data_IF_754681481906
#
_entry.id   IF_754681481906
#
_cell.length_a   1.000
_cell.length_b   1.000
_cell.length_c   1.000
_cell.angle_alpha   90.00
_cell.angle_beta   90.00
_cell.angle_gamma   90.00
#
_symmetry.space_group_name_H-M   'P 1'
#
loop_
_entity.id
_entity.type
_entity.pdbx_description
1 polymer ?
#
# COMPACT_ATOMS: atom_id res chain seq x y z
N UNK A 1 -34.02 -37.63 4.02
CA UNK A 1 -32.58 -37.98 4.02
C UNK A 1 -32.16 -36.85 2.42
N UNK A 2 -31.21 -35.69 2.57
CA UNK A 2 -31.05 -34.87 1.55
C UNK A 2 -29.34 -35.75 1.63
N UNK A 3 -29.40 -35.54 -0.26
CA UNK A 3 -28.66 -36.23 -0.89
C UNK A 3 -27.21 -35.14 -1.00
N UNK A 4 -25.87 -35.24 -1.25
CA UNK A 4 -24.73 -34.75 -1.16
C UNK A 4 -23.25 -35.34 -1.37
N UNK A 5 -23.17 -35.33 -2.16
CA UNK A 5 -21.54 -36.14 -2.75
C UNK A 5 -20.23 -35.65 -2.58
N UNK A 6 -19.27 -36.52 -2.68
CA UNK A 6 -17.65 -36.34 -2.03
C UNK A 6 -16.95 -35.39 -2.33
N UNK A 7 -16.20 -34.63 -2.25
CA UNK A 7 -15.20 -34.06 -2.96
C UNK A 7 -13.75 -34.47 -3.80
N UNK A 8 -14.64 -33.94 -5.25
CA UNK A 8 -13.22 -34.08 -6.12
C UNK A 8 -12.95 -32.59 -6.81
N UNK A 9 -11.85 -32.01 -6.15
CA UNK A 9 -11.23 -31.13 -7.08
C UNK A 9 -11.47 -31.02 -8.33
N UNK A 10 -11.92 -29.86 -9.19
CA UNK A 10 -11.84 -28.65 -10.16
C UNK A 10 -12.89 -27.74 -10.35
N UNK A 11 -13.89 -27.56 -10.10
CA UNK A 11 -15.19 -26.59 -10.14
C UNK A 11 -15.61 -26.32 -8.35
N UNK A 12 -15.78 -24.83 -8.65
CA UNK A 12 -15.94 -23.92 -7.53
C UNK A 12 -17.33 -24.31 -6.44
N UNK A 13 -16.55 -25.20 -5.10
CA UNK A 13 -17.48 -25.47 -3.86
C UNK A 13 -18.60 -24.54 -3.49
N UNK A 14 -19.96 -25.28 -3.29
CA UNK A 14 -20.83 -24.90 -2.28
C UNK A 14 -20.51 -25.29 -0.98
N UNK A 15 -19.70 -24.65 -0.45
CA UNK A 15 -19.17 -25.38 0.91
C UNK A 15 -19.93 -25.27 2.25
N UNK A 16 -20.84 -25.94 2.88
CA UNK A 16 -21.43 -26.24 4.20
C UNK A 16 -20.53 -26.13 5.28
N UNK A 17 -20.05 -25.45 6.56
CA UNK A 17 -19.42 -25.45 7.57
C UNK A 17 -19.90 -26.50 8.30
N UNK A 18 -19.23 -27.72 8.75
CA UNK A 18 -19.54 -28.56 9.74
C UNK A 18 -19.24 -28.17 11.22
N UNK A 19 -18.50 -27.31 11.65
CA UNK A 19 -18.50 -26.61 12.90
C UNK A 19 -18.88 -25.37 13.17
N UNK A 20 -19.33 -25.08 13.84
CA UNK A 20 -19.54 -23.39 13.96
C UNK A 20 -18.97 -22.01 13.58
N UNK A 21 -17.52 -22.45 13.97
CA UNK A 21 -15.73 -21.79 14.33
C UNK A 21 -15.44 -21.77 12.75
N UNK A 22 -15.69 -22.45 11.89
CA UNK A 22 -15.04 -23.26 10.46
C UNK A 22 -15.06 -22.10 9.21
N UNK A 23 -14.63 -21.20 9.35
CA UNK A 23 -14.87 -20.18 8.52
C UNK A 23 -14.11 -20.39 7.26
N UNK A 24 -13.37 -20.95 6.61
CA UNK A 24 -13.30 -21.68 5.66
C UNK A 24 -13.17 -23.26 5.45
N UNK A 25 -13.28 -24.04 4.17
CA UNK A 25 -12.84 -24.98 3.69
C UNK A 25 -11.63 -24.79 3.85
N UNK A 26 -10.89 -26.30 4.48
CA UNK A 26 -9.82 -26.49 5.14
C UNK A 26 -8.35 -27.06 3.41
N UNK A 27 -9.24 -27.79 2.92
CA UNK A 27 -8.89 -28.62 1.62
C UNK A 27 -8.52 -26.97 0.44
N UNK A 28 -9.22 -26.13 -0.04
CA UNK A 28 -9.35 -25.36 -0.71
C UNK A 28 -9.39 -23.91 -0.08
N UNK A 29 -9.23 -23.68 1.44
CA UNK A 29 -8.99 -22.48 1.65
C UNK A 29 -9.75 -21.12 0.79
N UNK A 30 -10.92 -21.88 0.35
CA UNK A 30 -11.21 -20.64 -1.03
C UNK A 30 -12.32 -19.38 -0.64
N UNK A 31 -13.02 -19.50 0.42
CA UNK A 31 -14.20 -18.61 0.59
C UNK A 31 -13.78 -17.26 1.23
N UNK A 32 -12.62 -17.33 1.79
CA UNK A 32 -11.82 -15.94 2.74
C UNK A 32 -10.78 -14.77 1.89
N UNK A 33 -10.09 -16.01 0.97
CA UNK A 33 -8.79 -15.16 0.56
C UNK A 33 -9.59 -14.51 -0.82
N UNK A 34 -10.05 -15.13 -1.79
CA UNK A 34 -10.29 -14.41 -2.70
C UNK A 34 -10.72 -12.78 -3.00
N UNK A 35 -12.22 -13.13 -2.30
CA UNK A 35 -12.69 -11.54 -2.45
C UNK A 35 -12.11 -10.28 -0.90
N UNK A 36 -10.67 -10.72 -0.17
CA UNK A 36 -10.02 -10.12 0.57
C UNK A 36 -8.88 -9.58 -0.39
N UNK A 37 -8.31 -10.82 -0.91
CA UNK A 37 -7.37 -10.16 -2.07
C UNK A 37 -7.68 -9.36 -3.29
N UNK A 38 -9.51 -9.45 -3.61
CA UNK A 38 -9.73 -8.31 -4.53
C UNK A 38 -9.80 -6.64 -3.99
N UNK A 39 -10.34 -6.82 -2.81
CA UNK A 39 -10.41 -5.68 -2.38
C UNK A 39 -8.76 -4.77 -1.79
N UNK A 40 -7.91 -5.74 -1.51
CA UNK A 40 -6.80 -5.43 -1.64
C UNK A 40 -5.86 -4.95 -2.66
N UNK A 41 -6.40 -5.78 -3.71
CA UNK A 41 -5.82 -5.33 -4.88
C UNK A 41 -6.26 -4.17 -6.10
N UNK A 42 -7.38 -3.80 -5.26
CA UNK A 42 -8.14 -2.17 -5.70
C UNK A 42 -7.96 -1.53 -4.66
N UNK A 43 -7.25 -1.29 -3.28
CA UNK A 43 -6.86 -0.47 -2.64
C UNK A 43 -5.50 -0.31 -3.19
N UNK A 44 -4.83 -0.97 -3.72
CA UNK A 44 -3.38 -0.80 -3.80
C UNK A 44 -3.26 -0.18 -5.24
N UNK A 45 -4.35 -0.28 -6.41
CA UNK A 45 -4.44 0.66 -7.44
C UNK A 45 -4.40 1.94 -7.23
N UNK A 46 -5.44 1.93 -6.45
CA UNK A 46 -6.40 3.23 -5.97
C UNK A 46 -5.11 4.31 -5.42
N UNK A 47 -4.24 3.75 -4.23
CA UNK A 47 -3.41 4.38 -3.42
C UNK A 47 -2.44 4.69 -4.31
N UNK A 48 -1.65 3.52 -5.10
CA UNK A 48 -0.90 4.01 -6.19
C UNK A 48 -1.07 5.26 -7.20
N UNK A 49 -2.28 4.97 -8.06
CA UNK A 49 -3.00 6.11 -8.46
C UNK A 49 -2.94 7.51 -8.03
N UNK A 50 -2.90 7.64 -6.77
CA UNK A 50 -3.27 9.25 -6.30
C UNK A 50 -1.68 9.28 -5.54
N UNK A 51 -1.33 8.42 -5.30
CA UNK A 51 0.33 8.82 -5.06
C UNK A 51 1.17 9.27 -6.93
N UNK A 52 0.68 8.58 -7.64
CA UNK A 52 0.73 9.16 -8.86
C UNK A 52 1.03 10.03 -9.24
N UNK A 53 -0.58 10.25 -9.26
CA UNK A 53 -0.97 11.78 -9.61
C UNK A 53 -0.62 13.06 -8.99
N UNK A 54 -0.36 12.59 -7.49
CA UNK A 54 0.54 13.85 -6.63
C UNK A 54 1.64 13.77 -6.83
N UNK A 55 2.58 13.17 -7.09
CA UNK A 55 4.13 13.11 -7.55
C UNK A 55 3.73 14.34 -8.80
N UNK A 56 3.17 13.79 -9.82
CA UNK A 56 3.38 14.71 -11.21
C UNK A 56 3.07 15.63 -11.39
N UNK A 57 1.67 15.82 -10.16
CA UNK A 57 1.29 17.32 -10.20
C UNK A 57 2.05 18.24 -9.59
N UNK A 58 2.80 18.23 -8.69
CA UNK A 58 3.94 18.92 -7.88
C UNK A 58 5.03 18.79 -8.31
N UNK A 59 5.82 17.52 -9.09
CA UNK A 59 7.30 18.02 -9.49
C UNK A 59 7.98 17.84 -8.37
N UNK A 60 9.33 17.78 -8.70
CA UNK A 60 10.45 17.72 -7.75
C UNK A 60 10.63 19.60 -7.16
N UNK A 61 10.13 19.72 -6.13
CA UNK A 61 10.81 21.20 -4.84
C UNK A 61 11.85 21.89 -5.69
N UNK A 62 13.04 20.81 -5.59
CA UNK A 62 14.29 21.45 -6.10
C UNK A 62 14.50 21.79 -7.33
N UNK A 63 14.31 21.12 -8.42
CA UNK A 63 14.95 20.53 -10.05
C UNK A 63 13.75 20.81 -11.01
N UNK A 64 12.55 20.54 -10.43
CA UNK A 64 11.28 20.97 -11.76
C UNK A 64 10.85 19.58 -12.10
N UNK A 65 11.63 18.41 -12.26
CA UNK A 65 12.03 17.30 -12.51
C UNK A 65 10.04 16.57 -12.15
N UNK A 66 9.55 16.26 -13.40
CA UNK A 66 8.17 15.71 -13.47
C UNK A 66 7.99 14.58 -13.40
N UNK A 67 8.58 13.31 -13.56
CA UNK A 67 8.57 11.91 -13.91
C UNK A 67 8.50 11.22 -12.74
N UNK A 68 7.36 10.81 -12.34
CA UNK A 68 6.63 10.25 -10.98
C UNK A 68 7.43 9.24 -10.65
N UNK A 69 7.95 8.40 -11.20
CA UNK A 69 8.95 7.37 -10.82
C UNK A 69 10.00 7.93 -10.18
N UNK A 70 11.02 8.69 -10.72
CA UNK A 70 12.00 9.20 -10.17
C UNK A 70 12.01 9.78 -9.13
N UNK A 71 10.57 10.53 -8.71
CA UNK A 71 10.15 11.37 -7.73
C UNK A 71 9.95 10.35 -6.42
N UNK A 72 10.43 11.01 -4.94
CA UNK A 72 10.57 10.51 -3.79
C UNK A 72 9.68 11.95 -2.80
N UNK A 73 9.48 11.01 -1.81
CA UNK A 73 8.76 11.82 -0.48
C UNK A 73 9.52 12.38 0.30
N UNK A 74 10.66 13.10 0.66
CA UNK A 74 11.05 13.92 1.43
C UNK A 74 10.28 14.43 3.04
N UNK A 75 10.37 13.49 4.19
CA UNK A 75 10.13 14.34 5.22
C UNK A 75 10.34 15.68 5.64
N UNK A 76 9.72 16.25 5.12
CA UNK A 76 10.62 17.90 6.11
C UNK A 76 10.51 18.39 7.43
N UNK A 77 8.72 17.95 8.05
CA UNK A 77 8.34 18.31 9.25
C UNK A 77 7.76 17.41 10.17
N UNK A 78 7.92 17.41 11.50
CA UNK A 78 6.98 16.57 12.20
C UNK A 78 7.70 15.18 12.41
N UNK A 79 7.45 14.28 13.41
CA UNK A 79 7.74 13.56 13.44
C UNK A 79 6.61 12.24 12.57
N UNK A 80 7.80 11.22 12.13
CA UNK A 80 7.62 10.33 11.26
C UNK A 80 6.43 9.41 12.12
N UNK A 81 5.10 9.37 10.99
CA UNK A 81 4.60 8.49 11.78
C UNK A 81 4.51 7.06 11.46
N UNK A 82 4.80 6.75 9.75
CA UNK A 82 5.01 5.80 9.52
C UNK A 82 5.79 5.75 7.75
N UNK A 83 6.36 4.75 6.94
CA UNK A 83 6.85 5.19 5.52
C UNK A 83 5.86 5.08 4.82
N UNK A 84 5.62 6.08 4.20
CA UNK A 84 4.48 5.84 3.17
C UNK A 84 4.72 4.87 1.90
N UNK A 85 6.00 4.41 1.37
CA UNK A 85 6.21 2.97 0.84
C UNK A 85 5.54 1.79 1.09
N UNK A 86 5.71 1.58 2.26
CA UNK A 86 5.26 0.55 3.63
C UNK A 86 3.72 0.36 3.58
N UNK A 87 3.07 1.86 3.46
CA UNK A 87 1.95 2.20 3.92
C UNK A 87 1.18 1.74 2.59
N UNK A 88 1.56 1.37 1.11
CA UNK A 88 0.88 0.64 -0.02
C UNK A 88 0.98 -0.42 0.46
N UNK A 89 2.50 -1.29 0.31
CA UNK A 89 2.76 -2.90 0.59
C UNK A 89 1.99 -3.58 1.63
N UNK A 90 2.23 -2.77 3.24
CA UNK A 90 1.25 -3.54 4.21
C UNK A 90 -0.85 -3.66 3.90
N UNK A 91 -1.05 -4.11 2.83
CA UNK A 91 -2.57 -4.27 3.04
C UNK A 91 -3.48 -2.94 3.18
N UNK A 92 -3.37 -1.79 3.25
CA UNK A 92 -3.78 -1.00 3.40
C UNK A 92 -4.25 -1.11 5.02
N UNK A 93 -3.38 -1.16 6.28
CA UNK A 93 -3.77 -1.39 7.64
C UNK A 93 -3.45 0.23 7.97
N UNK A 94 -3.42 1.38 7.65
CA UNK A 94 -3.67 2.33 7.51
C UNK A 94 -4.82 3.00 6.99
N UNK A 95 -5.42 3.88 7.69
CA UNK A 95 -6.83 4.54 7.04
C UNK A 95 -6.30 5.39 6.03
N UNK A 96 -6.82 5.90 4.62
CA UNK A 96 -6.87 6.45 3.41
C UNK A 96 -6.44 8.04 3.90
N UNK A 97 -7.43 8.87 4.83
CA UNK A 97 -7.19 9.91 5.62
C UNK A 97 -5.94 10.41 6.38
N UNK A 98 -5.22 8.85 7.00
CA UNK A 98 -3.93 8.85 7.62
C UNK A 98 -2.83 9.43 6.81
N UNK A 99 -2.87 7.95 5.89
CA UNK A 99 -1.68 8.47 4.35
C UNK A 99 -1.56 10.14 3.88
N UNK A 100 -2.94 10.42 3.83
CA UNK A 100 -3.15 11.80 3.06
C UNK A 100 -2.25 12.64 3.71
N UNK A 101 -3.03 12.78 5.36
CA UNK A 101 -2.14 13.61 6.21
C UNK A 101 -0.58 13.11 5.98
N UNK A 102 0.02 12.35 5.93
CA UNK A 102 1.47 12.11 5.94
C UNK A 102 2.27 12.74 4.98
N UNK A 103 1.62 12.67 3.61
CA UNK A 103 1.95 12.84 2.72
C UNK A 103 2.11 14.39 2.58
N UNK A 104 1.39 15.26 3.19
CA UNK A 104 0.74 16.50 3.33
C UNK A 104 2.23 17.31 4.20
N UNK A 105 2.90 16.51 4.63
CA UNK A 105 3.75 16.59 5.91
C UNK A 105 5.33 16.55 4.87
N UNK A 106 5.47 15.79 3.62
CA UNK A 106 6.17 15.43 2.76
C UNK A 106 6.10 16.27 1.70
N UNK A 107 7.94 16.89 1.45
CA UNK A 107 8.19 17.47 -0.06
C UNK A 107 8.22 16.43 -1.27
N UNK A 108 7.83 16.73 -2.54
CA UNK A 108 8.15 15.92 -3.57
C UNK A 108 10.00 16.36 -3.61
N UNK A 109 10.50 15.43 -4.13
CA UNK A 109 11.92 15.37 -4.78
C UNK A 109 12.07 14.30 -5.23
N UNK A 110 12.69 14.76 -6.40
CA UNK A 110 13.35 13.61 -7.13
C UNK A 110 14.77 12.65 -6.33
N UNK A 111 15.15 11.41 -6.65
CA UNK A 111 16.08 10.96 -5.81
C UNK A 111 17.53 11.67 -5.45
N UNK A 112 17.71 12.15 -6.30
CA UNK A 112 18.98 12.97 -6.72
C UNK A 112 18.75 13.98 -5.40
N UNK A 113 17.99 14.92 -5.59
CA UNK A 113 17.79 16.38 -5.02
C UNK A 113 18.09 15.55 -3.86
N UNK A 114 17.09 14.43 -2.98
CA UNK A 114 16.59 14.10 -1.69
C UNK A 114 18.20 13.09 -0.96
N UNK A 115 18.95 12.58 -2.33
CA UNK A 115 20.43 12.44 -1.39
C UNK A 115 21.06 13.63 -1.57
N UNK A 116 21.29 14.82 -1.89
CA UNK A 116 21.75 15.78 -1.89
C UNK A 116 21.47 16.57 -0.31
N UNK A 117 20.36 16.33 -0.16
CA UNK A 117 19.26 17.18 0.69
C UNK A 117 19.72 16.35 2.32
N UNK A 118 19.80 15.01 2.03
CA UNK A 118 20.01 14.01 3.39
C UNK A 118 21.44 14.46 3.60
N UNK A 119 22.70 14.42 2.21
CA UNK A 119 24.13 14.88 2.64
C UNK A 119 24.44 15.60 3.08
N UNK A 120 23.66 17.23 3.16
CA UNK A 120 24.11 18.77 3.31
C UNK A 120 23.38 18.73 5.12
N UNK A 121 22.25 17.98 5.28
CA UNK A 121 21.41 17.69 6.85
C UNK A 121 22.49 16.92 7.66
N UNK A 122 23.34 15.83 7.03
CA UNK A 122 24.35 15.67 8.02
C UNK A 122 25.57 16.27 8.22
N UNK A 123 26.29 16.70 6.99
CA UNK A 123 27.03 17.45 7.14
C UNK A 123 26.75 18.70 8.40
N UNK A 124 26.01 19.42 8.18
CA UNK A 124 25.39 20.39 8.94
C UNK A 124 25.48 20.28 10.65
N UNK A 125 25.22 18.72 10.47
CA UNK A 125 24.88 18.29 11.93
C UNK A 125 26.38 17.99 13.27
N UNK A 126 27.44 17.59 11.39
CA UNK A 126 28.61 17.80 12.32
C UNK A 126 29.75 18.54 12.36
N UNK A 127 29.14 19.85 12.25
CA UNK A 127 30.03 20.99 12.13
C UNK A 127 29.58 21.90 13.16
#
# INVERSE_FOLDING_TARGET
>A
MPIGIICGHDECCTFTPTRPWQAYCPQCKCQGKAASQRMYRRRYRERRDYITAYKTERGCADCGESDPIVLQFDHVAGEKSFAIASSIGMYGMYPDAMLKKEIEKCDVVCANCHSRRTHFRRVKSAT
#
